data_IF_828460802050
#
_entry.id   IF_828460802050
#
_cell.length_a   1.000
_cell.length_b   1.000
_cell.length_c   1.000
_cell.angle_alpha   90.00
_cell.angle_beta   90.00
_cell.angle_gamma   90.00
#
_symmetry.space_group_name_H-M   'P 1'
#
loop_
_entity.id
_entity.type
_entity.pdbx_description
1 polymer ?
#
# COMPACT_ATOMS: atom_id res chain seq x y z
N UNK A 1 -38.83 52.17 -1.88
CA UNK A 1 -39.89 51.81 -1.41
C UNK A 1 -40.48 50.67 -2.19
N UNK A 2 -41.74 50.32 -1.98
CA UNK A 2 -42.21 48.82 -2.13
C UNK A 2 -43.12 48.14 -2.84
N UNK A 3 -43.38 47.54 -3.53
CA UNK A 3 -44.24 46.86 -4.54
C UNK A 3 -43.52 47.19 -5.74
N UNK A 4 -42.89 45.33 -6.25
CA UNK A 4 -44.45 44.13 -6.74
C UNK A 4 -45.16 44.43 -8.49
N UNK A 5 -45.04 43.61 -9.17
CA UNK A 5 -45.85 42.34 -9.01
C UNK A 5 -47.35 42.88 -9.80
N UNK A 6 -47.60 42.40 -10.83
CA UNK A 6 -47.69 40.83 -11.55
C UNK A 6 -47.36 40.57 -12.81
N UNK A 7 -46.96 40.32 -13.83
CA UNK A 7 -47.61 39.00 -14.20
C UNK A 7 -48.46 39.36 -15.75
N UNK A 8 -48.43 38.67 -17.11
CA UNK A 8 -48.59 38.12 -17.77
C UNK A 8 -48.18 37.40 -19.15
N UNK A 9 -48.20 36.35 -19.78
CA UNK A 9 -47.51 35.73 -20.99
C UNK A 9 -47.96 35.68 -22.20
N UNK A 10 -47.08 35.75 -23.47
CA UNK A 10 -47.11 35.25 -24.23
C UNK A 10 -45.92 34.65 -25.28
N UNK A 11 -45.46 33.87 -26.03
CA UNK A 11 -45.45 33.45 -27.36
C UNK A 11 -43.40 33.76 -27.73
N UNK A 12 -42.77 33.01 -28.75
CA UNK A 12 -41.72 32.41 -28.97
C UNK A 12 -41.49 32.25 -30.47
N UNK A 13 -40.79 33.02 -31.15
CA UNK A 13 -39.20 32.10 -31.40
C UNK A 13 -38.41 32.69 -31.12
N UNK A 14 -37.07 32.14 -30.53
CA UNK A 14 -36.08 31.06 -31.22
C UNK A 14 -35.49 31.26 -32.61
N UNK A 15 -34.31 31.03 -32.28
CA UNK A 15 -33.43 31.04 -33.13
C UNK A 15 -31.66 30.91 -32.58
N UNK A 16 -31.30 29.27 -32.89
CA UNK A 16 -29.92 29.24 -32.90
C UNK A 16 -28.93 28.62 -33.76
N UNK A 17 -28.17 28.85 -33.98
CA UNK A 17 -27.17 28.09 -34.84
C UNK A 17 -26.07 27.17 -34.92
N UNK A 18 -25.34 26.85 -35.21
CA UNK A 18 -25.66 25.35 -35.48
C UNK A 18 -24.36 24.43 -34.44
N UNK A 19 -24.30 23.38 -34.05
CA UNK A 19 -23.92 22.05 -33.74
C UNK A 19 -23.82 21.16 -35.38
N UNK A 20 -22.50 21.13 -35.66
CA UNK A 20 -22.56 20.18 -36.63
C UNK A 20 -22.09 18.58 -35.98
N UNK A 21 -22.98 17.40 -37.01
CA UNK A 21 -22.79 15.85 -36.29
C UNK A 21 -21.80 15.10 -37.53
N UNK A 22 -20.77 14.28 -37.18
CA UNK A 22 -20.54 13.59 -37.74
C UNK A 22 -20.95 12.19 -37.91
N UNK A 23 -21.34 11.40 -38.98
CA UNK A 23 -22.14 10.03 -39.22
C UNK A 23 -21.10 8.76 -39.12
N UNK A 24 -22.18 7.94 -38.68
CA UNK A 24 -21.24 6.27 -38.73
C UNK A 24 -22.21 5.84 -39.85
N UNK A 25 -21.63 4.59 -40.73
CA UNK A 25 -23.04 3.98 -41.26
C UNK A 25 -23.28 2.72 -40.57
N UNK A 26 -23.97 1.96 -41.01
CA UNK A 26 -24.72 0.86 -40.71
C UNK A 26 -24.02 -0.22 -40.99
N UNK A 27 -24.26 -1.70 -40.86
CA UNK A 27 -24.48 -3.16 -41.32
C UNK A 27 -25.29 -3.77 -41.81
N UNK A 28 -25.13 -4.51 -42.60
CA UNK A 28 -26.86 -5.20 -43.25
C UNK A 28 -27.25 -6.15 -42.98
N UNK A 29 -28.71 -6.76 -43.54
CA UNK A 29 -28.86 -7.63 -42.26
C UNK A 29 -28.94 -9.50 -43.47
N UNK A 30 -28.86 -9.77 -42.55
CA UNK A 30 -29.49 -11.57 -42.90
C UNK A 30 -30.30 -12.44 -42.12
N UNK A 31 -30.65 -13.16 -42.74
CA UNK A 31 -32.06 -13.65 -41.95
C UNK A 31 -32.77 -14.90 -41.63
N UNK A 32 -33.65 -14.40 -40.39
CA UNK A 32 -34.74 -15.24 -40.21
C UNK A 32 -35.09 -16.88 -40.07
N UNK A 33 -35.34 -17.20 -38.70
CA UNK A 33 -36.34 -18.75 -38.93
C UNK A 33 -36.94 -18.30 -37.35
N UNK A 34 -38.08 -17.79 -36.88
CA UNK A 34 -39.01 -18.49 -36.33
C UNK A 34 -39.03 -19.35 -35.14
N UNK A 35 -39.97 -18.19 -34.32
CA UNK A 35 -40.39 -18.42 -32.77
C UNK A 35 -41.76 -20.12 -33.16
N UNK A 36 -42.09 -20.45 -32.60
CA UNK A 36 -43.33 -19.93 -32.17
C UNK A 36 -44.09 -20.03 -30.48
N UNK A 37 -45.14 -20.08 -30.17
CA UNK A 37 -45.47 -19.08 -28.93
C UNK A 37 -46.63 -20.04 -27.51
N UNK A 38 -46.51 -19.31 -26.93
CA UNK A 38 -47.58 -19.72 -25.97
C UNK A 38 -47.48 -20.92 -24.96
N UNK A 39 -48.73 -20.67 -23.67
CA UNK A 39 -49.02 -21.37 -22.61
C UNK A 39 -48.71 -21.99 -21.72
N UNK A 40 -48.55 -21.29 -20.34
CA UNK A 40 -48.63 -21.45 -19.41
C UNK A 40 -50.30 -22.17 -19.14
N UNK A 41 -50.81 -23.19 -17.71
CA UNK A 41 -50.48 -22.77 -16.64
C UNK A 41 -50.59 -24.42 -15.84
N UNK A 42 -50.50 -23.89 -14.63
CA UNK A 42 -51.07 -25.11 -13.91
C UNK A 42 -50.89 -26.01 -13.28
N UNK A 43 -49.95 -26.18 -11.96
CA UNK A 43 -50.73 -27.60 -11.07
C UNK A 43 -49.60 -27.82 -9.85
N UNK A 44 -50.24 -27.92 -8.64
CA UNK A 44 -51.71 -27.37 -7.92
C UNK A 44 -51.08 -26.88 -6.15
N UNK A 45 -52.32 -26.80 -5.88
CA UNK A 45 -52.67 -26.70 -4.45
C UNK A 45 -51.37 -27.50 -3.25
N UNK A 46 -51.38 -26.67 -2.15
CA UNK A 46 -52.18 -26.47 -1.15
C UNK A 46 -52.51 -25.72 0.19
N UNK A 47 -53.42 -24.85 0.40
CA UNK A 47 -53.89 -24.22 1.37
C UNK A 47 -53.85 -25.00 2.42
N UNK A 48 -53.63 -24.58 3.57
CA UNK A 48 -53.19 -23.20 4.38
C UNK A 48 -52.29 -24.05 6.24
N UNK A 49 -52.65 -23.28 7.15
CA UNK A 49 -53.22 -21.82 7.93
C UNK A 49 -52.40 -21.65 9.56
N UNK A 50 -52.94 -20.70 10.23
CA UNK A 50 -52.25 -19.97 11.18
C UNK A 50 -53.25 -19.56 12.11
N UNK A 51 -53.43 -19.26 12.95
CA UNK A 51 -52.77 -19.43 14.50
C UNK A 51 -53.94 -20.05 15.74
N UNK A 52 -53.67 -19.21 17.13
CA UNK A 52 -52.63 -19.13 18.15
C UNK A 52 -52.40 -19.21 19.54
N UNK A 53 -51.39 -18.74 20.59
CA UNK A 53 -51.83 -18.40 21.78
C UNK A 53 -51.66 -18.92 23.21
N UNK A 54 -50.94 -18.73 24.19
CA UNK A 54 -51.12 -18.72 25.54
C UNK A 54 -50.17 -19.65 26.15
N UNK A 55 -49.12 -19.62 27.21
CA UNK A 55 -49.03 -18.69 28.16
C UNK A 55 -49.74 -20.15 29.61
N UNK A 56 -48.69 -20.04 30.76
CA UNK A 56 -48.65 -19.38 31.68
C UNK A 56 -47.45 -19.76 32.76
N UNK A 57 -47.63 -19.16 34.03
CA UNK A 57 -45.95 -19.16 34.79
C UNK A 57 -46.46 -19.36 35.84
N UNK A 58 -46.35 -20.16 37.27
CA UNK A 58 -46.62 -20.08 38.62
C UNK A 58 -45.14 -20.49 39.43
N UNK A 59 -45.11 -20.00 40.66
CA UNK A 59 -44.31 -19.85 41.59
C UNK A 59 -45.62 -20.42 42.63
N UNK A 60 -44.93 -20.37 44.51
CA UNK A 60 -43.51 -20.16 45.18
C UNK A 60 -43.58 -21.19 45.76
N UNK A 61 -42.92 -20.79 47.41
CA UNK A 61 -42.94 -20.74 48.75
C UNK A 61 -41.68 -20.73 49.62
N UNK A 62 -41.50 -20.70 50.90
CA UNK A 62 -40.62 -20.00 51.73
C UNK A 62 -40.59 -20.78 52.81
N UNK A 63 -39.95 -21.32 53.53
CA UNK A 63 -40.53 -21.57 55.34
C UNK A 63 -38.95 -21.47 56.15
N UNK A 64 -39.02 -21.85 57.32
CA UNK A 64 -38.41 -20.95 58.63
C UNK A 64 -37.15 -21.37 58.99
N UNK A 65 -36.13 -20.93 60.40
CA UNK A 65 -35.44 -21.45 61.14
C UNK A 65 -36.25 -21.45 62.06
N UNK A 66 -35.60 -22.25 63.58
CA UNK A 66 -35.20 -21.64 64.73
C UNK A 66 -33.48 -21.87 65.36
N UNK A 67 -33.10 -21.06 66.01
CA UNK A 67 -32.19 -21.33 66.83
C UNK A 67 -32.00 -21.62 68.35
N UNK A 68 -30.86 -22.25 68.69
CA UNK A 68 -30.68 -21.98 70.53
C UNK A 68 -28.99 -22.06 70.38
N UNK A 69 -28.62 -21.91 71.62
CA UNK A 69 -27.24 -21.06 72.07
C UNK A 69 -27.41 -22.01 73.98
N UNK A 70 -25.92 -21.99 75.08
CA UNK A 70 -25.47 -21.16 75.09
C UNK A 70 -23.81 -21.14 75.45
N UNK A 71 -23.00 -19.92 75.62
CA UNK A 71 -21.96 -18.96 76.52
C UNK A 71 -21.04 -20.42 76.86
N UNK A 72 -19.40 -19.47 76.23
CA UNK A 72 -18.87 -18.65 77.28
C UNK A 72 -17.67 -19.90 78.03
N UNK A 73 -16.29 -18.96 78.41
CA UNK A 73 -15.88 -17.96 78.38
C UNK A 73 -14.61 -17.54 77.97
N UNK A 74 -14.02 -16.33 77.59
CA UNK A 74 -12.87 -15.77 77.25
C UNK A 74 -11.32 -15.73 78.09
N UNK A 75 -10.45 -16.37 77.23
CA UNK A 75 -9.12 -15.63 77.77
C UNK A 75 -8.64 -14.65 77.05
N UNK A 76 -7.75 -13.76 76.88
CA UNK A 76 -7.05 -12.15 76.68
C UNK A 76 -5.68 -12.16 76.54
N UNK A 77 -4.45 -12.54 75.88
CA UNK A 77 -3.64 -11.73 75.70
C UNK A 77 -3.00 -12.44 74.58
N UNK A 78 -1.32 -10.69 74.09
CA UNK A 78 -1.31 -10.53 73.41
C UNK A 78 0.06 -11.05 72.08
N UNK A 79 0.06 -10.16 71.47
CA UNK A 79 1.28 -9.77 70.53
C UNK A 79 2.12 -10.76 69.92
N UNK A 80 2.31 -11.10 68.42
CA UNK A 80 3.75 -10.50 68.21
C UNK A 80 3.18 -10.11 66.67
N UNK A 81 4.19 -9.11 66.47
CA UNK A 81 3.70 -8.49 65.22
C UNK A 81 5.23 -9.11 64.44
N UNK A 82 4.43 -9.90 63.01
CA UNK A 82 5.70 -9.83 61.86
C UNK A 82 5.56 -9.32 61.37
N UNK A 83 6.92 -8.67 60.83
CA UNK A 83 7.13 -7.82 59.88
C UNK A 83 7.34 -8.44 58.70
N UNK A 84 5.76 -8.11 57.62
CA UNK A 84 5.73 -8.36 56.34
C UNK A 84 7.02 -8.02 55.25
N UNK A 85 8.03 -8.96 55.50
CA UNK A 85 8.94 -8.35 54.65
C UNK A 85 8.66 -7.69 53.16
N UNK A 86 8.57 -6.57 53.45
CA UNK A 86 7.88 -5.32 52.43
C UNK A 86 9.03 -6.16 50.83
N UNK A 87 8.72 -7.04 50.26
CA UNK A 87 9.32 -7.17 49.01
C UNK A 87 8.96 -6.16 47.84
N UNK A 88 9.61 -5.08 47.29
CA UNK A 88 9.49 -4.42 46.40
C UNK A 88 8.02 -4.43 45.56
N UNK A 89 7.16 -3.31 45.21
CA UNK A 89 6.19 -3.10 44.30
C UNK A 89 6.74 -3.37 43.43
N UNK A 90 7.23 -4.00 42.28
CA UNK A 90 7.11 -4.02 41.27
C UNK A 90 6.30 -3.44 39.76
N UNK A 91 6.73 -2.26 40.34
CA UNK A 91 5.19 -1.10 38.90
C UNK A 91 6.06 -1.22 37.77
N UNK A 92 6.40 -2.06 37.59
CA UNK A 92 6.79 -2.67 35.79
C UNK A 92 4.99 -2.75 35.38
N UNK A 93 4.90 -1.98 34.30
CA UNK A 93 3.48 -1.88 33.86
C UNK A 93 3.63 -2.66 33.05
N UNK A 94 1.94 -3.88 33.03
CA UNK A 94 1.71 -5.09 32.50
C UNK A 94 1.72 -5.34 31.25
N UNK A 95 2.24 -4.33 29.99
CA UNK A 95 2.67 -4.51 28.71
C UNK A 95 4.32 -4.65 28.48
N UNK A 96 4.80 -4.22 29.76
CA UNK A 96 6.08 -4.82 30.12
C UNK A 96 6.74 -5.82 30.44
N UNK A 97 6.13 -6.42 31.53
CA UNK A 97 6.07 -7.74 32.20
C UNK A 97 5.31 -8.39 31.46
N UNK A 98 4.69 -8.74 30.37
CA UNK A 98 3.88 -9.34 29.57
C UNK A 98 5.13 -9.47 28.14
N UNK A 99 5.92 -8.84 27.86
CA UNK A 99 6.75 -8.45 26.88
C UNK A 99 8.47 -8.03 27.24
N UNK A 100 8.69 -8.91 28.17
CA UNK A 100 10.21 -8.76 28.49
C UNK A 100 11.34 -7.96 26.93
N UNK A 101 10.40 -8.95 25.45
CA UNK A 101 11.34 -8.40 24.54
C UNK A 101 11.49 -6.80 24.35
N UNK A 102 9.80 -6.23 24.76
CA UNK A 102 9.83 -4.65 24.68
C UNK A 102 10.71 -4.18 25.81
N UNK A 103 10.84 -4.70 27.23
CA UNK A 103 11.79 -4.31 28.03
C UNK A 103 13.00 -3.86 27.59
N UNK A 104 13.37 -5.02 26.98
CA UNK A 104 15.04 -5.06 26.43
C UNK A 104 14.91 -4.28 25.32
N UNK A 105 14.07 -3.53 24.38
CA UNK A 105 14.22 -2.87 23.37
C UNK A 105 14.52 -1.54 23.72
N UNK A 106 13.74 -1.19 25.13
CA UNK A 106 13.45 -0.31 25.66
C UNK A 106 14.84 0.48 26.66
N UNK A 107 15.69 -0.47 27.35
CA UNK A 107 16.59 -0.51 27.59
C UNK A 107 17.80 0.04 26.24
N UNK A 108 17.31 -0.47 25.33
CA UNK A 108 18.69 -0.12 23.87
C UNK A 108 17.88 0.99 23.42
N UNK A 109 16.91 1.89 23.99
CA UNK A 109 16.56 3.11 23.40
C UNK A 109 17.44 3.87 23.19
N UNK A 110 18.15 4.53 24.62
CA UNK A 110 19.03 5.59 24.85
C UNK A 110 20.29 5.43 24.24
N UNK A 111 20.72 4.19 23.65
CA UNK A 111 21.64 3.82 22.78
C UNK A 111 21.63 4.02 21.34
N UNK A 112 20.51 3.65 20.94
CA UNK A 112 19.81 3.88 19.66
C UNK A 112 19.40 5.79 18.96
N UNK A 113 18.99 6.42 20.34
CA UNK A 113 18.67 7.96 20.12
C UNK A 113 20.38 8.45 19.64
N UNK A 114 21.30 8.08 20.74
CA UNK A 114 22.72 8.53 20.76
C UNK A 114 23.29 8.62 19.39
N UNK A 115 22.71 6.68 18.89
CA UNK A 115 23.71 6.43 17.33
C UNK A 115 22.90 7.33 16.42
N UNK A 116 21.33 7.48 16.33
CA UNK A 116 20.63 8.18 15.31
C UNK A 116 21.24 10.20 15.47
N UNK A 117 21.17 10.39 16.69
CA UNK A 117 21.48 11.53 16.94
C UNK A 117 19.95 12.75 16.51
N UNK A 118 19.01 11.79 16.80
CA UNK A 118 17.52 12.03 16.15
C UNK A 118 16.52 11.31 16.95
N UNK A 119 15.48 11.65 17.35
CA UNK A 119 14.43 11.35 18.84
C UNK A 119 13.03 11.17 17.83
N UNK A 120 12.51 11.59 16.74
CA UNK A 120 11.40 11.53 15.79
C UNK A 120 11.10 10.77 14.80
N UNK A 121 9.42 10.15 15.24
CA UNK A 121 9.11 9.12 15.10
C UNK A 121 8.07 9.17 14.44
N UNK A 122 7.10 9.12 13.56
CA UNK A 122 5.91 9.39 12.98
C UNK A 122 5.03 10.98 13.81
N UNK A 123 5.67 11.34 13.99
CA UNK A 123 5.32 13.03 14.44
C UNK A 123 5.63 12.80 16.09
N UNK A 124 6.00 11.57 16.47
CA UNK A 124 6.52 11.47 18.29
C UNK A 124 7.89 11.27 18.48
N UNK A 125 7.86 12.45 19.50
CA UNK A 125 9.22 12.59 20.13
C UNK A 125 9.54 11.23 21.29
N UNK A 126 10.32 10.42 20.69
CA UNK A 126 10.70 9.62 21.66
C UNK A 126 10.57 9.77 23.11
N UNK A 127 10.55 8.80 24.06
CA UNK A 127 11.03 9.16 25.20
C UNK A 127 11.01 7.65 26.32
N UNK A 128 10.77 7.49 27.45
CA UNK A 128 10.84 6.45 28.10
C UNK A 128 9.89 5.53 28.37
N UNK A 129 9.39 4.06 28.96
CA UNK A 129 8.03 3.52 28.89
C UNK A 129 7.42 3.80 29.09
N UNK A 130 6.83 5.08 29.43
CA UNK A 130 5.85 6.01 30.66
C UNK A 130 4.69 6.18 29.49
N UNK A 131 5.64 6.39 28.10
CA UNK A 131 5.24 7.68 26.78
C UNK A 131 4.18 6.34 26.17
N UNK A 132 2.94 6.35 26.09
CA UNK A 132 2.44 5.43 25.73
C UNK A 132 2.45 5.53 23.75
N UNK A 133 2.63 6.63 23.35
CA UNK A 133 3.11 6.91 21.35
C UNK A 133 4.27 6.24 21.82
N UNK A 134 5.21 6.00 22.43
CA UNK A 134 6.47 5.68 22.53
C UNK A 134 6.45 4.09 22.71
N UNK A 135 5.72 4.00 23.66
CA UNK A 135 5.45 2.34 23.47
C UNK A 135 4.65 1.41 22.44
N UNK A 136 3.94 2.00 21.74
CA UNK A 136 3.45 2.05 20.45
C UNK A 136 3.94 1.67 19.04
N UNK A 137 5.08 2.61 19.19
CA UNK A 137 6.03 2.99 18.09
C UNK A 137 7.09 1.60 17.88
N UNK A 138 7.27 1.27 19.64
CA UNK A 138 8.50 0.62 19.63
C UNK A 138 7.68 -1.55 19.70
N UNK A 139 6.39 -1.43 19.91
CA UNK A 139 6.04 -2.31 19.35
C UNK A 139 6.07 -2.47 17.99
N UNK A 140 5.31 -1.78 17.58
CA UNK A 140 5.56 -1.81 15.33
C UNK A 140 7.15 -2.07 15.05
N UNK A 141 7.87 -1.58 15.63
CA UNK A 141 9.26 -2.05 15.16
C UNK A 141 9.38 -4.01 15.70
N UNK A 142 9.23 -3.79 16.95
CA UNK A 142 9.53 -5.43 17.17
C UNK A 142 8.50 -6.09 16.69
N UNK A 143 7.30 -6.00 16.34
CA UNK A 143 6.60 -7.15 15.68
C UNK A 143 6.98 -6.93 14.55
N UNK A 144 7.36 -5.71 13.71
CA UNK A 144 8.00 -5.98 12.30
C UNK A 144 9.50 -6.96 11.99
N UNK A 145 9.95 -7.36 13.19
CA UNK A 145 11.18 -8.40 13.34
C UNK A 145 10.59 -9.66 14.14
N UNK A 146 9.67 -9.60 14.21
CA UNK A 146 9.12 -10.86 14.85
C UNK A 146 9.59 -11.37 16.15
N UNK A 147 9.67 -10.33 16.87
CA UNK A 147 10.24 -10.48 18.57
C UNK A 147 11.51 -9.99 18.28
N UNK A 148 12.28 -10.20 17.55
CA UNK A 148 13.99 -10.17 17.46
C UNK A 148 14.62 -8.14 18.23
N UNK A 149 14.93 -8.31 19.08
CA UNK A 149 15.09 -6.83 19.63
C UNK A 149 16.26 -6.42 18.81
N UNK A 150 17.11 -7.19 18.36
CA UNK A 150 18.26 -6.53 17.56
C UNK A 150 18.32 -5.99 16.38
N UNK A 151 17.34 -6.94 15.92
CA UNK A 151 16.38 -6.44 14.31
C UNK A 151 15.93 -5.13 14.39
N UNK A 152 14.78 -5.17 15.53
CA UNK A 152 14.49 -4.05 16.02
C UNK A 152 15.05 -3.05 16.28
N UNK A 153 16.15 -2.85 16.88
CA UNK A 153 17.08 -2.09 17.62
C UNK A 153 17.73 -1.19 15.96
N UNK A 154 17.93 -1.88 15.25
CA UNK A 154 19.00 -2.19 14.09
C UNK A 154 18.00 -1.44 13.25
N UNK A 155 16.95 -1.97 12.71
CA UNK A 155 16.08 -1.09 11.73
C UNK A 155 15.17 0.41 12.49
N UNK A 156 15.17 0.03 13.72
CA UNK A 156 14.70 2.10 14.33
C UNK A 156 16.15 2.93 14.03
N UNK A 157 16.95 2.59 14.85
CA UNK A 157 18.12 3.32 14.19
C UNK A 157 18.17 3.74 12.77
N UNK A 158 18.37 3.08 11.79
CA UNK A 158 18.38 2.89 10.48
C UNK A 158 17.04 3.72 9.84
N UNK A 159 16.19 4.15 10.55
CA UNK A 159 14.84 4.88 10.47
C UNK A 159 14.57 6.12 10.74
N UNK A 160 15.00 6.30 12.26
CA UNK A 160 15.92 7.57 13.01
C UNK A 160 16.89 8.40 11.96
N UNK A 161 17.63 7.63 11.40
CA UNK A 161 19.09 7.86 10.70
C UNK A 161 18.30 8.45 9.37
N UNK A 162 17.09 8.08 8.72
CA UNK A 162 16.92 8.45 7.43
C UNK A 162 15.83 9.29 7.70
N UNK A 163 14.50 9.47 8.53
CA UNK A 163 14.22 10.64 8.80
C UNK A 163 15.03 11.77 9.11
N UNK A 164 16.17 11.84 10.22
CA UNK A 164 17.10 13.06 9.87
C UNK A 164 17.57 13.49 8.97
N UNK A 165 17.98 12.21 7.72
CA UNK A 165 18.62 12.95 6.63
C UNK A 165 17.08 13.69 5.43
N UNK A 166 15.95 13.28 5.63
CA UNK A 166 15.10 13.55 4.68
C UNK A 166 14.05 14.42 5.00
N UNK A 167 14.00 14.52 6.46
CA UNK A 167 13.27 15.55 7.01
C UNK A 167 11.92 15.10 6.97
N UNK A 168 10.91 14.01 6.76
CA UNK A 168 9.98 13.62 5.96
C UNK A 168 8.38 14.24 6.94
N UNK A 169 8.57 14.92 7.52
CA UNK A 169 7.45 15.63 8.02
C UNK A 169 7.27 17.38 6.99
N UNK A 170 8.68 17.90 6.78
CA UNK A 170 8.67 19.15 6.40
C UNK A 170 7.98 19.10 5.08
N UNK A 171 8.21 17.37 4.08
CA UNK A 171 7.69 17.35 2.90
C UNK A 171 6.49 16.83 2.76
N UNK A 172 5.52 17.36 3.95
CA UNK A 172 3.95 17.61 4.06
C UNK A 172 3.45 18.80 3.37
N UNK A 173 4.62 19.95 4.09
CA UNK A 173 4.33 21.78 3.30
C UNK A 173 4.94 21.83 2.07
N UNK A 174 5.81 20.80 1.42
CA UNK A 174 6.17 21.24 0.32
C UNK A 174 5.23 21.27 -1.10
N UNK A 175 5.56 21.52 -2.17
CA UNK A 175 4.60 21.80 -3.02
C UNK A 175 5.37 20.95 -3.74
N UNK A 176 4.51 20.35 -4.94
CA UNK A 176 4.71 18.90 -5.64
C UNK A 176 3.75 19.90 -7.11
N UNK A 177 4.46 19.69 -8.43
CA UNK A 177 4.40 19.51 -9.92
C UNK A 177 2.86 19.23 -10.35
N UNK A 178 2.09 19.87 -10.16
CA UNK A 178 0.67 19.05 -10.87
C UNK A 178 0.72 18.57 -11.65
N UNK A 179 1.76 18.94 -13.31
CA UNK A 179 1.93 17.78 -14.47
C UNK A 179 2.42 16.73 -13.77
N UNK A 180 3.31 16.40 -13.17
CA UNK A 180 3.70 15.08 -12.52
C UNK A 180 3.36 14.34 -11.58
N UNK A 181 2.32 14.76 -10.58
CA UNK A 181 1.57 13.95 -9.61
C UNK A 181 0.12 14.41 -9.39
N UNK A 182 -0.38 15.54 -10.10
CA UNK A 182 -1.95 16.03 -9.99
C UNK A 182 -2.51 14.55 -10.73
N UNK A 183 -3.57 14.46 -9.48
CA UNK A 183 -4.44 13.04 -9.48
C UNK A 183 -3.97 11.54 -9.34
N UNK A 184 -2.45 11.49 -8.92
CA UNK A 184 -1.84 9.94 -8.52
C UNK A 184 -1.76 9.89 -7.35
N UNK A 185 -2.20 10.69 -6.43
CA UNK A 185 -2.28 10.57 -5.20
C UNK A 185 -3.30 11.16 -4.25
N UNK A 186 -3.83 10.24 -3.36
CA UNK A 186 -4.93 11.17 -2.63
C UNK A 186 -5.30 10.21 -1.08
N UNK A 187 -5.61 11.10 -0.12
CA UNK A 187 -5.78 10.42 1.00
C UNK A 187 -7.46 10.35 1.41
N UNK A 188 -8.23 9.86 2.29
CA UNK A 188 -9.71 9.92 2.56
C UNK A 188 -9.60 9.41 4.01
N UNK A 189 -10.57 9.57 4.84
CA UNK A 189 -10.57 8.73 6.08
C UNK A 189 -12.14 8.29 5.83
N UNK A 190 -12.53 7.41 5.99
CA UNK A 190 -13.69 6.50 6.22
C UNK A 190 -14.14 5.98 7.32
N UNK A 191 -15.58 6.36 7.57
CA UNK A 191 -15.84 5.71 9.05
C UNK A 191 -16.66 4.64 8.88
N UNK A 192 -16.73 3.62 9.44
CA UNK A 192 -17.76 2.74 10.11
C UNK A 192 -19.08 3.10 10.37
N UNK A 193 -19.96 2.04 10.57
CA UNK A 193 -21.18 1.78 11.78
C UNK A 193 -21.22 2.25 13.12
N UNK A 194 -20.01 2.21 13.92
CA UNK A 194 -19.41 2.49 14.99
C UNK A 194 -18.86 3.60 15.17
N UNK A 195 -18.54 4.40 14.14
CA UNK A 195 -17.97 5.71 13.92
C UNK A 195 -16.02 5.62 13.88
N UNK A 196 -15.89 4.47 13.75
CA UNK A 196 -14.56 3.72 14.17
C UNK A 196 -13.74 4.75 13.04
N UNK A 197 -12.81 5.26 12.81
CA UNK A 197 -11.92 6.25 11.50
C UNK A 197 -10.92 5.14 11.14
N UNK A 198 -11.34 4.58 9.58
CA UNK A 198 -10.25 3.97 8.97
C UNK A 198 -9.56 5.16 7.80
N UNK A 199 -8.46 4.78 7.72
CA UNK A 199 -7.25 5.95 7.12
C UNK A 199 -7.15 4.87 5.98
N UNK A 200 -7.65 5.87 4.72
CA UNK A 200 -7.11 5.00 3.42
C UNK A 200 -6.19 5.85 2.28
N UNK A 201 -5.44 5.77 1.94
CA UNK A 201 -4.52 6.25 0.49
C UNK A 201 -4.77 5.49 -0.36
N UNK A 202 -4.61 6.43 -1.46
CA UNK A 202 -4.94 5.88 -3.09
C UNK A 202 -3.76 6.00 -3.51
N UNK A 203 -3.30 5.29 -4.50
CA UNK A 203 -2.15 5.54 -5.42
C UNK A 203 -2.88 5.34 -6.86
N UNK A 204 -3.19 6.48 -7.45
CA UNK A 204 -3.45 6.04 -8.81
C UNK A 204 -2.39 5.85 -10.32
N UNK A 205 -1.95 5.37 -10.44
CA UNK A 205 -0.59 4.56 -11.22
C UNK A 205 -0.98 4.45 -12.71
N UNK A 206 -2.90 4.21 -12.82
CA UNK A 206 -3.17 4.29 -14.01
C UNK A 206 -3.60 6.12 -14.42
N UNK A 207 -3.59 6.77 -13.68
CA UNK A 207 -3.33 7.91 -14.18
C UNK A 207 -2.11 8.88 -14.91
N UNK A 208 -0.92 7.97 -14.79
CA UNK A 208 0.14 8.70 -15.15
C UNK A 208 0.05 8.53 -16.79
N UNK A 209 0.29 10.07 -16.64
CA UNK A 209 -0.07 10.80 -18.65
C UNK A 209 1.37 10.46 -19.17
N UNK A 210 2.45 10.04 -18.68
CA UNK A 210 3.53 10.13 -18.86
C UNK A 210 4.74 9.55 -17.81
N UNK A 211 5.47 8.19 -18.73
CA UNK A 211 6.26 8.19 -17.16
C UNK A 211 7.57 8.79 -17.03
N UNK A 212 8.25 9.31 -18.17
CA UNK A 212 9.70 10.07 -18.03
C UNK A 212 9.27 11.35 -16.99
N UNK A 213 8.28 12.03 -17.09
CA UNK A 213 8.05 13.16 -16.19
C UNK A 213 7.21 12.83 -14.91
N UNK A 214 6.28 11.59 -14.91
CA UNK A 214 6.63 11.29 -13.31
C UNK A 214 7.69 10.12 -12.72
N UNK A 215 8.26 9.68 -13.30
CA UNK A 215 9.46 8.84 -12.87
C UNK A 215 10.98 9.48 -13.02
N UNK A 216 11.38 10.17 -14.07
CA UNK A 216 12.37 10.37 -14.53
C UNK A 216 13.45 11.13 -13.35
N UNK A 217 12.83 11.36 -12.33
CA UNK A 217 13.40 12.06 -11.25
C UNK A 217 13.01 11.23 -10.06
N UNK A 218 13.68 9.93 -9.14
CA UNK A 218 13.35 9.04 -8.31
C UNK A 218 12.93 9.91 -7.15
N UNK A 219 14.19 10.80 -6.88
CA UNK A 219 13.89 11.25 -5.36
C UNK A 219 13.22 12.04 -5.22
N UNK A 220 12.57 13.07 -6.09
CA UNK A 220 11.13 13.97 -6.14
C UNK A 220 10.20 12.84 -6.11
N UNK A 221 9.88 12.00 -7.14
CA UNK A 221 8.91 10.70 -6.87
C UNK A 221 8.71 10.51 -5.65
N UNK A 222 9.92 10.25 -4.44
CA UNK A 222 9.74 9.58 -3.20
C UNK A 222 9.43 10.75 -2.75
N UNK A 223 10.32 11.57 -2.35
CA UNK A 223 9.68 12.91 -1.55
C UNK A 223 7.99 12.80 -1.50
N UNK A 224 7.49 12.80 -2.80
CA UNK A 224 5.89 13.04 -3.01
C UNK A 224 5.39 12.01 -2.61
N UNK A 225 6.09 10.50 -2.61
CA UNK A 225 5.44 9.67 -1.78
C UNK A 225 5.28 9.40 -0.96
N UNK A 226 6.26 9.67 0.35
CA UNK A 226 6.48 10.02 1.26
C UNK A 226 5.75 11.10 1.71
N UNK A 227 5.56 12.15 1.14
CA UNK A 227 4.75 13.05 1.66
C UNK A 227 3.26 13.02 1.97
N UNK A 228 2.63 12.18 0.88
CA UNK A 228 1.28 11.22 0.90
C UNK A 228 1.21 10.27 1.94
N UNK A 229 2.37 9.87 2.58
CA UNK A 229 2.69 8.65 3.78
C UNK A 229 2.34 9.32 5.19
N UNK A 230 3.35 10.56 5.08
CA UNK A 230 3.30 11.32 6.43
C UNK A 230 1.80 12.09 7.00
N UNK A 231 1.05 12.20 5.67
CA UNK A 231 -0.36 12.85 5.65
C UNK A 231 -1.09 11.95 6.60
N UNK A 232 -0.80 10.94 5.91
CA UNK A 232 -1.52 9.42 6.32
C UNK A 232 -1.36 9.13 7.90
N UNK A 233 -0.44 9.06 7.93
CA UNK A 233 0.68 8.84 9.42
C UNK A 233 0.17 9.72 10.55
N UNK A 234 -0.16 10.77 9.97
CA UNK A 234 -0.94 11.97 10.70
C UNK A 234 -2.34 12.22 11.31
N UNK A 235 -3.18 11.09 10.25
CA UNK A 235 -4.22 11.15 10.26
C UNK A 235 -4.73 9.82 11.05
N UNK A 236 -3.30 9.30 11.31
CA UNK A 236 -3.85 7.93 12.55
C UNK A 236 -3.98 8.11 13.71
N UNK A 237 -3.14 9.67 13.81
CA UNK A 237 -3.31 10.46 15.54
C UNK A 237 -2.72 9.48 16.41
N UNK A 238 -1.03 8.88 16.46
CA UNK A 238 -0.59 7.53 17.45
C UNK A 238 -0.23 8.63 18.63
N UNK A 239 0.27 10.19 17.86
CA UNK A 239 0.99 11.14 18.65
C UNK A 239 -0.43 11.06 20.20
N UNK A 240 -1.34 10.90 19.57
CA UNK A 240 -2.77 11.27 20.81
C UNK A 240 -3.83 9.96 21.32
N UNK A 241 -2.20 8.77 21.45
CA UNK A 241 -2.27 7.23 21.63
C UNK A 241 -2.33 7.11 23.52
N UNK A 242 -3.53 7.16 24.03
CA UNK A 242 -4.11 6.54 25.41
C UNK A 242 -4.00 4.89 26.20
N UNK A 243 -4.26 4.12 24.93
CA UNK A 243 -3.75 2.72 25.33
C UNK A 243 -2.39 2.25 24.54
N UNK A 244 -1.94 0.69 25.05
CA UNK A 244 -0.92 0.49 24.40
C UNK A 244 -1.57 -0.53 23.60
N UNK A 245 -1.15 -0.45 22.25
CA UNK A 245 -1.06 -1.80 21.21
C UNK A 245 -0.86 -3.46 22.16
N UNK A 246 -2.31 -3.81 21.98
CA UNK A 246 -1.40 -5.68 22.18
C UNK A 246 -0.86 -6.04 21.46
N UNK A 247 0.22 -6.77 21.50
CA UNK A 247 1.08 -7.60 21.18
C UNK A 247 0.77 -8.38 20.05
N UNK A 248 -0.20 -9.37 19.98
CA UNK A 248 -0.37 -9.98 19.21
C UNK A 248 -1.88 -9.77 18.68
N UNK A 249 -2.72 -8.46 19.22
CA UNK A 249 -3.76 -8.15 18.97
C UNK A 249 -3.91 -7.26 17.86
N UNK A 250 -5.24 -6.85 17.67
CA UNK A 250 -5.73 -5.59 16.39
C UNK A 250 -4.47 -4.37 17.06
N UNK A 251 -4.76 -3.38 15.94
CA UNK A 251 -3.87 -2.37 15.83
C UNK A 251 -4.26 -1.39 14.99
N UNK A 252 -5.29 -0.38 15.73
CA UNK A 252 -5.63 0.45 14.94
C UNK A 252 -4.90 2.13 14.56
N UNK A 253 -3.57 2.28 15.16
CA UNK A 253 -2.65 2.43 14.13
C UNK A 253 -2.48 2.32 12.59
N UNK A 254 -3.33 1.70 12.24
CA UNK A 254 -2.77 1.16 10.63
C UNK A 254 -3.89 1.43 9.54
N UNK A 255 -3.19 2.20 8.61
CA UNK A 255 -3.97 2.55 7.39
C UNK A 255 -4.02 1.19 6.20
N UNK A 256 -5.01 2.06 5.37
CA UNK A 256 -4.99 1.01 3.88
C UNK A 256 -4.50 1.79 3.00
N UNK A 257 -4.34 0.96 1.65
CA UNK A 257 -3.54 1.48 0.59
C UNK A 257 -4.30 0.86 -0.81
N UNK A 258 -4.70 1.83 -1.67
CA UNK A 258 -5.71 1.41 -2.99
C UNK A 258 -4.33 1.80 -4.09
N UNK A 259 -3.73 0.82 -4.62
CA UNK A 259 -2.98 1.20 -5.66
C UNK A 259 -3.84 0.90 -7.14
N UNK A 260 -4.38 1.65 -8.28
CA UNK A 260 -5.10 1.37 -8.83
C UNK A 260 -3.92 1.64 -10.49
N UNK A 261 -3.89 0.02 -11.36
CA UNK A 261 -3.13 0.16 -12.21
C UNK A 261 -4.17 0.03 -13.75
N UNK A 262 -5.25 0.55 -13.51
CA UNK A 262 -5.88 0.67 -14.95
C UNK A 262 -5.02 1.05 -15.87
N UNK A 263 -5.37 0.76 -16.87
CA UNK A 263 -4.55 1.00 -18.36
C UNK A 263 -2.71 0.89 -18.09
N UNK A 264 -2.33 0.43 -17.42
CA UNK A 264 -0.69 0.30 -16.87
C UNK A 264 -0.36 -1.09 -17.80
N UNK A 265 0.88 -0.84 -18.71
CA UNK A 265 1.02 -1.68 -19.55
C UNK A 265 2.36 -2.59 -18.84
N UNK A 266 1.71 -4.10 -18.45
CA UNK A 266 2.66 -4.98 -17.62
C UNK A 266 3.65 -5.60 -18.57
N UNK A 267 3.91 -5.61 -19.87
CA UNK A 267 4.27 -6.33 -20.59
C UNK A 267 6.07 -5.54 -21.04
N UNK A 268 6.23 -4.75 -20.53
CA UNK A 268 7.67 -3.51 -20.58
C UNK A 268 8.02 -2.74 -19.51
N UNK A 269 9.06 -3.42 -17.96
CA UNK A 269 9.08 -2.54 -17.10
C UNK A 269 10.00 -1.83 -17.13
N UNK A 270 9.36 -0.65 -17.17
CA UNK A 270 10.38 1.20 -17.43
C UNK A 270 11.04 0.62 -16.38
N UNK A 271 12.33 1.23 -16.36
CA UNK A 271 13.80 0.83 -16.18
C UNK A 271 13.36 2.32 -14.58
N UNK A 272 13.29 3.32 -14.79
CA UNK A 272 12.43 4.75 -13.83
C UNK A 272 11.66 4.15 -12.84
N UNK A 273 10.35 3.25 -13.81
CA UNK A 273 9.17 3.09 -12.76
C UNK A 273 10.02 2.09 -11.99
N UNK A 274 10.75 0.84 -12.04
CA UNK A 274 11.42 -0.01 -11.76
C UNK A 274 12.32 0.44 -10.20
N UNK A 275 12.82 1.72 -10.89
CA UNK A 275 14.05 2.46 -9.53
C UNK A 275 13.11 3.07 -8.53
N UNK A 276 11.87 3.90 -9.32
CA UNK A 276 11.12 4.24 -7.98
C UNK A 276 10.53 3.29 -6.81
N UNK A 277 9.98 2.15 -7.85
CA UNK A 277 9.53 1.26 -6.81
C UNK A 277 10.07 0.40 -6.29
N UNK A 278 11.40 0.23 -6.32
CA UNK A 278 12.39 -0.37 -5.26
C UNK A 278 12.68 0.37 -4.04
N UNK A 279 12.96 1.91 -4.46
CA UNK A 279 13.13 3.20 -3.66
C UNK A 279 12.10 3.44 -2.50
N UNK A 280 10.90 2.93 -3.03
CA UNK A 280 9.39 3.38 -2.38
C UNK A 280 9.27 1.89 -1.40
N UNK A 281 9.82 0.43 -1.72
CA UNK A 281 10.04 -0.80 -1.14
C UNK A 281 11.07 -0.30 0.36
N UNK A 282 12.22 0.02 -0.53
CA UNK A 282 12.93 0.17 0.33
C UNK A 282 13.54 1.23 1.63
N UNK A 283 12.47 2.42 1.16
CA UNK A 283 11.70 3.47 2.29
C UNK A 283 10.52 2.89 3.04
N UNK A 284 10.00 2.33 2.51
CA UNK A 284 8.82 1.87 3.21
C UNK A 284 8.92 0.65 4.33
N UNK A 285 9.50 -0.08 3.87
CA UNK A 285 10.00 -1.49 4.72
C UNK A 285 11.01 -0.69 5.76
N UNK A 286 11.96 0.02 5.72
CA UNK A 286 13.05 0.71 6.53
C UNK A 286 12.27 1.63 7.59
N UNK A 287 11.67 2.59 7.45
CA UNK A 287 11.04 3.45 7.91
C UNK A 287 9.51 3.76 8.34
N UNK A 288 8.51 2.91 7.93
CA UNK A 288 7.30 2.49 8.13
C UNK A 288 6.35 1.44 8.47
N UNK A 289 7.13 0.83 9.16
CA UNK A 289 6.69 -1.08 9.22
C UNK A 289 5.48 -0.80 10.26
N UNK A 290 4.27 -1.99 10.27
CA UNK A 290 3.42 -2.39 11.17
C UNK A 290 2.63 -0.95 10.66
N UNK A 291 2.23 0.19 9.90
CA UNK A 291 1.32 0.74 9.41
C UNK A 291 0.86 0.67 8.46
N UNK A 292 0.66 -0.55 7.74
CA UNK A 292 0.16 -1.23 6.40
C UNK A 292 -1.40 -2.03 7.30
N UNK A 293 -2.93 -1.63 6.93
CA UNK A 293 -3.69 -2.70 7.67
C UNK A 293 -3.71 -3.54 6.20
N UNK A 294 -4.30 -3.31 5.15
CA UNK A 294 -4.17 -3.71 3.85
C UNK A 294 -3.89 -3.18 3.04
N UNK A 295 -3.60 -3.64 1.61
CA UNK A 295 -3.15 -3.56 0.48
C UNK A 295 -3.89 -4.07 -0.84
N UNK A 296 -4.96 -2.91 -1.12
CA UNK A 296 -5.55 -3.36 -2.33
C UNK A 296 -5.18 -3.15 -3.52
N UNK A 297 -4.44 -3.95 -4.99
CA UNK A 297 -3.88 -3.60 -6.14
C UNK A 297 -5.29 -4.11 -7.21
N UNK A 298 -5.87 -2.96 -7.74
CA UNK A 298 -7.28 -2.46 -8.50
C UNK A 298 -6.77 -2.67 -9.73
N UNK A 299 -7.88 -2.72 -10.66
CA UNK A 299 -7.84 -2.90 -12.64
C UNK A 299 -6.46 -3.54 -12.83
N UNK A 300 -6.19 -5.05 -11.91
CA UNK A 300 -4.85 -5.46 -12.30
C UNK A 300 -5.29 -6.86 -13.69
N UNK A 301 -4.67 -6.93 -14.35
CA UNK A 301 -5.03 -7.99 -15.58
C UNK A 301 -4.95 -9.61 -14.89
N UNK A 302 -5.87 -10.07 -15.19
CA UNK A 302 -6.28 -11.40 -14.19
C UNK A 302 -4.97 -12.50 -14.53
N UNK A 303 -4.51 -12.19 -16.09
CA UNK A 303 -3.08 -12.89 -16.32
C UNK A 303 -1.81 -12.51 -15.92
N UNK A 304 -2.03 -11.66 -14.47
CA UNK A 304 -0.89 -11.17 -13.74
C UNK A 304 -0.68 -12.10 -12.34
N UNK A 305 -1.62 -12.54 -12.75
CA UNK A 305 -1.69 -13.68 -10.75
C UNK A 305 -0.59 -14.49 -10.72
N UNK A 306 0.35 -14.91 -10.99
CA UNK A 306 0.98 -15.49 -11.39
C UNK A 306 2.44 -14.71 -10.77
N UNK A 307 2.51 -13.37 -11.17
CA UNK A 307 3.36 -11.98 -10.86
C UNK A 307 3.43 -11.83 -9.36
N UNK A 308 2.17 -11.67 -8.76
CA UNK A 308 1.84 -11.93 -7.44
C UNK A 308 2.05 -13.15 -6.53
N UNK A 309 1.79 -13.99 -7.02
CA UNK A 309 2.72 -15.52 -6.84
C UNK A 309 3.80 -15.42 -6.77
N UNK A 310 4.62 -14.61 -7.39
CA UNK A 310 6.38 -14.75 -7.17
C UNK A 310 6.53 -13.96 -6.48
N UNK A 311 5.99 -12.76 -6.17
CA UNK A 311 5.98 -12.07 -5.08
C UNK A 311 6.06 -12.07 -3.86
N UNK A 312 5.05 -13.54 -3.91
CA UNK A 312 4.93 -14.74 -2.17
C UNK A 312 6.19 -15.21 -1.90
N UNK A 313 6.99 -15.29 -2.47
CA UNK A 313 7.86 -15.40 -2.48
C UNK A 313 9.13 -15.15 -1.92
N UNK A 314 9.33 -13.49 -2.21
CA UNK A 314 10.01 -12.82 -1.32
C UNK A 314 9.31 -11.88 -0.16
N UNK A 315 8.11 -11.26 0.10
CA UNK A 315 7.92 -11.23 0.73
C UNK A 315 7.15 -11.94 2.51
N UNK A 316 7.36 -11.35 3.36
CA UNK A 316 7.06 -12.50 4.76
C UNK A 316 5.19 -12.95 4.48
N UNK A 317 5.05 -13.83 5.00
CA UNK A 317 3.69 -14.28 5.28
C UNK A 317 3.05 -13.15 5.88
N UNK A 318 3.39 -12.52 6.66
CA UNK A 318 2.79 -10.96 7.48
C UNK A 318 1.81 -10.34 6.25
N UNK A 319 2.91 -9.82 5.17
CA UNK A 319 2.75 -8.84 4.26
C UNK A 319 2.10 -9.56 3.20
N UNK A 320 2.63 -10.69 2.89
CA UNK A 320 1.52 -11.54 2.15
C UNK A 320 -0.34 -11.58 2.24
N UNK A 321 -0.54 -11.71 3.16
CA UNK A 321 -1.71 -12.07 3.97
C UNK A 321 -2.39 -10.99 3.31
N UNK A 322 -1.54 -9.50 3.75
CA UNK A 322 -2.26 -7.79 3.52
C UNK A 322 -2.65 -7.40 2.16
N UNK A 323 -2.65 -9.03 1.06
CA UNK A 323 -2.18 -8.09 -0.30
C UNK A 323 -3.07 -8.78 -1.01
N UNK A 324 -4.46 -7.76 -2.11
CA UNK A 324 -5.28 -8.52 -2.07
C UNK A 324 -5.63 -7.66 -3.57
N UNK A 325 -5.10 -8.37 -4.82
CA UNK A 325 -5.18 -8.48 -6.18
C UNK A 325 -6.90 -8.03 -6.51
N UNK A 326 -7.00 -7.68 -7.25
CA UNK A 326 -8.55 -7.25 -7.71
C UNK A 326 -8.69 -7.36 -9.41
N UNK A 327 -9.49 -7.76 -9.97
CA UNK A 327 -9.35 -7.57 -11.51
C UNK A 327 -10.05 -5.89 -12.29
N UNK A 328 -11.23 -5.77 -11.55
CA UNK A 328 -12.19 -4.64 -12.05
C UNK A 328 -11.98 -3.57 -10.82
N UNK A 329 -11.53 -2.61 -10.73
CA UNK A 329 -11.84 -1.72 -9.19
C UNK A 329 -13.25 -1.84 -8.92
N UNK A 330 -14.52 -2.22 -9.68
CA UNK A 330 -16.00 -1.55 -9.01
C UNK A 330 -16.43 -2.33 -8.22
N UNK A 331 -15.28 -3.51 -7.98
CA UNK A 331 -15.57 -4.48 -6.83
C UNK A 331 -14.57 -4.27 -5.50
N UNK A 332 -13.75 -3.18 -5.27
CA UNK A 332 -13.16 -2.33 -4.37
C UNK A 332 -13.79 -2.47 -3.06
N UNK A 333 -14.89 -2.04 -3.44
CA UNK A 333 -15.75 -1.33 -2.20
C UNK A 333 -16.50 -2.42 -1.28
N UNK A 334 -16.73 -3.84 -2.11
CA UNK A 334 -17.55 -5.24 -1.54
C UNK A 334 -16.67 -5.56 -0.59
N UNK A 335 -15.37 -5.49 -0.56
CA UNK A 335 -14.21 -5.94 1.07
C UNK A 335 -14.22 -5.34 1.75
N UNK A 336 -15.27 -4.50 1.83
CA UNK A 336 -15.60 -3.10 3.11
C UNK A 336 -16.99 -3.04 3.43
N UNK A 337 -17.34 -3.18 5.00
CA UNK A 337 -18.65 -3.12 5.79
C UNK A 337 -19.18 -1.95 5.08
N UNK A 338 -20.92 -2.36 5.24
CA UNK A 338 -21.71 -1.28 4.03
C UNK A 338 -21.50 0.39 4.30
N UNK A 339 -21.29 0.88 5.49
CA UNK A 339 -20.95 1.85 6.19
C UNK A 339 -19.84 2.57 5.11
N UNK A 340 -18.88 2.09 5.56
CA UNK A 340 -17.16 2.31 4.82
C UNK A 340 -17.27 2.35 2.87
N UNK A 341 -18.60 0.86 2.47
CA UNK A 341 -18.31 0.67 1.27
C UNK A 341 -19.41 2.06 0.46
N UNK A 342 -20.13 2.64 1.30
CA UNK A 342 -20.95 3.95 0.57
C UNK A 342 -20.17 5.34 -0.09
N UNK A 343 -19.35 4.60 1.40
CA UNK A 343 -18.38 6.22 0.68
C UNK A 343 -17.39 6.04 -0.21
N UNK A 344 -16.74 4.91 -0.27
CA UNK A 344 -15.80 4.37 -1.21
C UNK A 344 -16.53 5.47 -3.31
N UNK A 345 -15.67 5.91 -4.01
CA UNK A 345 -15.82 6.60 -5.39
C UNK A 345 -17.18 5.21 -6.33
N UNK A 346 -18.04 5.81 -6.75
CA UNK A 346 -18.13 4.97 -7.69
C UNK A 346 -17.64 3.76 -8.89
N UNK A 347 -16.62 4.80 -9.16
CA UNK A 347 -15.51 4.00 -9.84
C UNK A 347 -14.82 2.80 -9.26
N UNK A 348 -15.15 2.44 -7.80
CA UNK A 348 -14.95 1.64 -6.91
C UNK A 348 -15.47 0.69 -6.27
N UNK A 349 -16.88 1.01 -6.46
CA UNK A 349 -18.07 0.29 -6.57
C UNK A 349 -18.87 0.63 -4.96
N UNK A 350 -18.73 2.00 -4.89
CA UNK A 350 -19.36 2.29 -4.01
C UNK A 350 -20.66 3.96 -4.30
N UNK A 351 -21.09 4.45 -3.62
CA UNK A 351 -21.42 5.50 -3.91
C UNK A 351 -21.35 7.13 -3.39
N UNK A 352 -19.99 7.39 -3.17
CA UNK A 352 -19.33 8.50 -3.08
C UNK A 352 -19.31 9.04 -4.03
N UNK A 353 -18.29 10.53 -3.53
CA UNK A 353 -18.21 11.29 -5.23
C UNK A 353 -16.70 10.74 -5.66
N UNK A 354 -16.12 11.48 -6.19
CA UNK A 354 -14.73 11.60 -6.62
C UNK A 354 -13.65 11.62 -5.60
N UNK A 355 -12.35 10.95 -5.61
CA UNK A 355 -11.66 11.36 -4.91
C UNK A 355 -10.71 12.91 -5.17
N UNK A 356 -11.25 13.29 -6.60
CA UNK A 356 -10.54 14.77 -7.06
C UNK A 356 -11.60 15.36 -6.17
N UNK A 357 -12.78 15.25 -5.47
CA UNK A 357 -14.29 16.41 -4.89
C UNK A 357 -14.05 16.41 -3.27
N UNK A 358 -13.56 15.14 -3.02
CA UNK A 358 -14.00 14.74 -1.66
C UNK A 358 -12.72 14.17 -0.72
N UNK A 359 -11.55 13.31 -1.72
CA UNK A 359 -9.77 13.21 -0.76
C UNK A 359 -8.71 14.31 -0.87
N UNK A 360 -8.40 14.37 0.10
CA UNK A 360 -7.14 15.29 0.16
C UNK A 360 -6.03 14.60 -0.62
N UNK A 361 -5.04 15.83 -0.82
CA UNK A 361 -3.45 15.38 -1.25
C UNK A 361 -2.60 16.32 -1.08
N UNK A 362 -1.50 15.87 -1.33
CA UNK A 362 -0.13 17.00 -1.30
C UNK A 362 -0.60 18.21 -1.75
N UNK A 363 0.10 19.45 -1.05
CA UNK A 363 0.04 20.73 -1.91
C UNK A 363 0.71 20.58 -3.31
N UNK A 364 -0.17 20.97 -4.19
CA UNK A 364 0.14 20.71 -5.68
C UNK A 364 -0.05 22.31 -5.95
N UNK A 365 1.40 22.85 -6.69
CA UNK A 365 1.53 23.59 -7.90
C UNK A 365 1.41 23.65 -9.72
N UNK A 366 0.83 24.41 -10.05
CA UNK A 366 0.73 24.36 -11.55
C UNK A 366 2.12 24.71 -12.04
N UNK A 367 2.64 23.92 -13.31
CA UNK A 367 4.22 24.01 -13.48
C UNK A 367 4.16 25.29 -14.11
N UNK A 368 4.13 26.62 -13.85
CA UNK A 368 4.63 27.97 -14.56
C UNK A 368 6.09 27.45 -14.91
N UNK A 369 5.76 27.19 -16.08
CA UNK A 369 7.31 27.04 -16.59
C UNK A 369 7.76 28.69 -17.11
N UNK A 370 9.15 29.00 -16.28
CA UNK A 370 9.55 30.65 -16.79
C UNK A 370 9.44 30.74 -17.95
N UNK A 371 8.94 31.46 -18.46
CA UNK A 371 8.89 32.13 -19.82
C UNK A 371 10.22 31.83 -20.29
N UNK A 372 10.02 31.32 -21.82
CA UNK A 372 12.00 31.15 -22.06
C UNK A 372 12.50 32.50 -22.32
N UNK A 373 13.53 32.90 -21.38
CA UNK A 373 14.63 34.18 -21.55
C UNK A 373 14.50 34.72 -22.83
N UNK A 374 14.25 35.89 -23.33
CA UNK A 374 14.11 36.11 -24.78
C UNK A 374 15.74 36.44 -25.01
N UNK A 375 15.83 35.01 -25.65
CA UNK A 375 17.52 35.05 -26.17
C UNK A 375 18.62 36.28 -26.58
N UNK A 376 19.20 36.42 -25.89
CA UNK A 376 20.47 37.32 -25.70
C UNK A 376 20.31 38.07 -26.92
N UNK A 377 20.34 38.69 -27.60
CA UNK A 377 20.98 39.35 -29.14
C UNK A 377 22.01 39.39 -29.13
N UNK A 378 22.72 38.37 -30.30
CA UNK A 378 24.37 38.42 -29.97
C UNK A 378 24.59 40.09 -31.27
N UNK A 379 25.51 40.78 -30.34
CA UNK A 379 25.83 42.15 -31.04
C UNK A 379 26.60 41.58 -32.03
N UNK A 380 26.26 42.11 -33.61
CA UNK A 380 26.99 41.73 -34.45
C UNK A 380 28.50 42.37 -34.18
N UNK A 381 29.48 41.42 -35.01
CA UNK A 381 31.00 41.90 -34.96
C UNK A 381 30.90 42.31 -36.51
N UNK A 382 31.82 43.65 -36.00
CA UNK A 382 31.96 44.69 -37.65
C UNK A 382 32.60 44.28 -38.50
N UNK A 383 32.52 44.63 -40.02
CA UNK A 383 33.05 43.97 -41.04
C UNK A 383 34.72 44.09 -41.29
N UNK A 384 35.73 43.62 -41.61
CA UNK A 384 36.61 43.85 -42.15
C UNK A 384 37.04 43.26 -43.61
N UNK A 385 37.02 44.04 -44.70
CA UNK A 385 36.48 44.18 -45.85
C UNK A 385 37.87 43.39 -46.68
N UNK A 386 38.01 42.50 -48.27
CA UNK A 386 38.73 41.13 -48.65
C UNK A 386 39.11 41.91 -49.55
N UNK A 387 40.21 40.98 -50.11
CA UNK A 387 41.12 40.86 -51.40
C UNK A 387 41.51 39.07 -50.97
N UNK A 388 42.20 38.25 -52.38
CA UNK A 388 41.76 38.69 -53.73
C UNK A 388 42.00 36.79 -54.19
N UNK A 389 41.76 36.75 -55.72
CA UNK A 389 41.91 35.05 -56.20
C UNK A 389 43.40 35.19 -56.83
N UNK A 390 43.64 33.98 -56.16
CA UNK A 390 44.04 32.84 -57.71
C UNK A 390 45.24 33.19 -58.03
N UNK A 391 46.57 31.78 -58.97
CA UNK A 391 46.56 30.43 -58.70
C UNK A 391 48.13 30.25 -58.72
N UNK A 392 48.50 29.18 -58.52
CA UNK A 392 49.98 28.14 -59.25
C UNK A 392 50.58 28.43 -58.06
N UNK A 393 51.95 27.43 -58.37
CA UNK A 393 52.27 26.21 -59.02
C UNK A 393 52.99 25.08 -58.40
N UNK A 394 53.25 23.77 -59.12
CA UNK A 394 54.49 22.60 -58.60
C UNK A 394 55.58 22.96 -58.16
N UNK A 395 56.49 22.11 -57.38
CA UNK A 395 56.91 20.60 -58.37
C UNK A 395 57.16 19.45 -57.50
N UNK A 396 57.32 19.01 -58.60
CA UNK A 396 57.95 17.73 -58.07
C UNK A 396 59.13 17.21 -57.85
N UNK A 397 59.95 16.23 -57.71
CA UNK A 397 59.70 14.52 -57.72
C UNK A 397 59.89 13.81 -56.16
N UNK A 398 60.27 12.27 -55.65
CA UNK A 398 60.84 11.63 -56.02
C UNK A 398 60.22 10.35 -56.52
N UNK A 399 60.82 9.15 -56.75
CA UNK A 399 60.30 8.18 -56.84
C UNK A 399 61.20 6.46 -56.40
N UNK A 400 60.65 6.04 -55.71
CA UNK A 400 61.26 4.43 -55.23
C UNK A 400 60.08 3.32 -54.13
N UNK A 401 59.26 2.57 -55.13
CA UNK A 401 59.51 1.25 -55.32
C UNK A 401 59.93 0.54 -54.29
N UNK A 402 59.77 -0.04 -53.44
CA UNK A 402 58.88 -1.35 -53.99
C UNK A 402 58.05 -2.44 -53.64
N UNK A 403 57.66 -3.51 -54.71
CA UNK A 403 56.83 -4.69 -54.32
C UNK A 403 55.74 -4.64 -53.47
N UNK A 404 54.52 -5.57 -54.61
CA UNK A 404 53.24 -6.24 -53.70
C UNK A 404 53.31 -7.46 -54.28
N UNK A 405 52.77 -8.61 -53.72
CA UNK A 405 51.19 -8.95 -54.36
C UNK A 405 50.48 -9.63 -53.47
N UNK A 406 48.89 -9.19 -53.30
CA UNK A 406 47.58 -10.13 -53.91
C UNK A 406 47.85 -11.84 -52.78
N UNK A 407 46.73 -12.39 -52.56
CA UNK A 407 45.26 -11.96 -53.12
C UNK A 407 44.85 -13.38 -52.06
N UNK A 408 42.98 -13.55 -51.74
CA UNK A 408 42.70 -15.05 -51.36
C UNK A 408 42.42 -16.05 -52.14
N UNK A 409 42.33 -17.34 -51.66
CA UNK A 409 40.93 -17.89 -52.29
C UNK A 409 40.08 -18.88 -50.92
N UNK A 410 38.89 -18.65 -51.10
CA UNK A 410 37.78 -20.06 -50.99
C UNK A 410 37.95 -21.17 -50.18
N UNK A 411 36.93 -21.63 -49.33
CA UNK A 411 36.26 -22.67 -49.04
C UNK A 411 36.53 -24.43 -48.82
N UNK A 412 35.98 -24.37 -47.20
CA UNK A 412 35.53 -26.04 -46.88
C UNK A 412 35.87 -27.41 -47.73
N UNK A 413 35.28 -28.60 -46.71
CA UNK A 413 35.10 -29.16 -45.83
C UNK A 413 35.77 -30.48 -45.24
N UNK A 414 36.51 -30.96 -44.14
CA UNK A 414 35.97 -32.50 -43.60
C UNK A 414 36.56 -32.75 -42.15
N UNK A 415 36.00 -33.56 -41.65
CA UNK A 415 35.91 -34.46 -40.21
C UNK A 415 37.60 -34.68 -39.47
N UNK A 416 37.17 -34.72 -38.43
CA UNK A 416 37.39 -35.53 -37.40
C UNK A 416 39.01 -36.38 -36.93
N UNK A 417 39.31 -36.61 -35.94
CA UNK A 417 39.21 -37.95 -35.21
C UNK A 417 38.93 -38.38 -33.92
N UNK A 418 38.03 -39.25 -33.37
CA UNK A 418 37.70 -40.04 -32.19
C UNK A 418 38.06 -40.20 -30.59
N UNK A 419 37.26 -40.62 -29.85
CA UNK A 419 37.18 -40.85 -28.47
C UNK A 419 38.40 -42.05 -28.30
N UNK A 420 38.11 -42.53 -26.99
CA UNK A 420 37.77 -43.64 -26.29
C UNK A 420 37.43 -42.93 -24.44
N UNK A 421 36.05 -44.07 -24.09
CA UNK A 421 36.29 -43.98 -22.53
C UNK A 421 36.64 -45.04 -21.97
N UNK A 422 36.56 -45.57 -20.61
CA UNK A 422 36.15 -46.24 -19.72
C UNK A 422 35.46 -45.70 -18.37
N UNK A 423 34.43 -46.39 -17.52
CA UNK A 423 33.75 -47.62 -17.66
C UNK A 423 32.92 -47.10 -16.46
N UNK A 424 32.00 -47.97 -16.16
CA UNK A 424 30.54 -48.17 -14.94
C UNK A 424 31.31 -49.43 -14.41
N UNK A 425 31.16 -50.13 -13.01
CA UNK A 425 30.69 -50.89 -12.40
C UNK A 425 29.66 -51.38 -11.38
N UNK A 426 28.31 -51.36 -11.43
CA UNK A 426 27.87 -52.26 -11.21
C UNK A 426 26.91 -51.97 -9.91
N UNK A 427 25.63 -52.31 -9.41
CA UNK A 427 24.79 -52.78 -8.31
C UNK A 427 24.72 -54.12 -7.31
N UNK A 428 24.77 -53.58 -6.08
CA UNK A 428 24.64 -55.26 -5.16
C UNK A 428 23.29 -54.48 -4.40
N UNK A 429 22.07 -55.33 -4.34
CA UNK A 429 21.17 -55.24 -3.26
C UNK A 429 21.38 -55.52 -1.79
N UNK A 430 20.74 -54.97 -1.41
CA UNK A 430 20.21 -55.41 0.23
C UNK A 430 18.36 -54.51 0.51
N UNK A 431 17.63 -55.31 1.01
CA UNK A 431 15.91 -54.68 0.92
C UNK A 431 15.67 -55.44 2.73
N UNK A 432 15.14 -54.32 2.83
CA UNK A 432 14.09 -54.50 4.12
C UNK A 432 12.85 -53.84 3.69
N UNK A 433 11.66 -54.96 4.02
CA UNK A 433 10.34 -54.25 3.93
C UNK A 433 9.45 -54.34 4.91
N UNK A 434 8.78 -53.00 4.64
CA UNK A 434 7.39 -53.29 5.53
C UNK A 434 6.74 -51.49 5.01
N UNK A 435 5.57 -51.39 4.72
CA UNK A 435 3.93 -51.41 4.96
C UNK A 435 4.00 -50.22 6.20
N UNK A 436 3.00 -49.36 6.24
CA UNK A 436 1.47 -49.66 5.77
C UNK A 436 0.81 -48.14 5.60
N UNK A 437 -0.47 -48.51 5.39
CA UNK A 437 -1.52 -46.93 5.10
C UNK A 437 -2.44 -47.42 4.78
N UNK A 438 -3.80 -46.49 5.28
CA UNK A 438 -3.66 -45.64 6.13
C UNK A 438 -4.29 -45.80 7.18
N UNK A 439 -4.79 -45.53 8.51
CA UNK A 439 -5.86 -44.85 9.47
C UNK A 439 -6.96 -43.38 9.50
N UNK A 440 -7.65 -43.33 9.56
CA UNK A 440 -8.74 -42.02 10.23
C UNK A 440 -8.55 -42.10 11.53
N UNK A 441 -9.27 -40.94 12.42
CA UNK A 441 -9.35 -40.78 13.74
C UNK A 441 -9.91 -39.51 13.73
N UNK A 442 -10.86 -39.31 14.46
CA UNK A 442 -12.02 -38.42 14.46
C UNK A 442 -12.11 -37.73 16.29
N UNK A 443 -12.59 -36.70 16.52
CA UNK A 443 -12.89 -36.47 17.58
C UNK A 443 -11.76 -36.07 18.89
N UNK A 444 -11.89 -34.98 19.25
CA UNK A 444 -12.07 -34.08 20.38
C UNK A 444 -12.09 -32.76 20.35
#
# INVERSE_FOLDING_TARGET
MVDQQENTAAAVPNSQPPTQTIATPAPEAEAEQKQPVESSPSDVNHTTENPPNQTVAEAPEEDAAPAAAPAAPVEVAPAQEQQDEEKPADNTPEYLAKNPALSELFDRLPAVLSSSDHNEMWGIPLKDSTDIPTVNVLIKFLRANEGNVKLAEDQLTKALQWRKQTNPIALIEDRYSAKKFGGLGYLNMCKDAQGNETVITWNIYGGVKDLGTTFGNVDEFINWRVALMELAVKDLKMDQATSVIDYDGEDPYQMIQVHDYLNVSFLRMNPSVKAATKKTIDVFATAYPELLREKFFVNVPSIMGWMFAAIKVFLSKNTTRKFHPISNGANLAREFPPAVREQFPTVYGGSGPALQEAARTVTLEEDNEPAPAPAAVAEPIEDAQPEQEAPKEEPSPEVSKEEAPKEAPVETPKEEPKQPAPEEPTKTDTAVTTQEAPATAEIK
#
